data_IF_097855180680
#
_entry.id   IF_097855180680
#
_cell.length_a   1.000
_cell.length_b   1.000
_cell.length_c   1.000
_cell.angle_alpha   90.00
_cell.angle_beta   90.00
_cell.angle_gamma   90.00
#
_symmetry.space_group_name_H-M   'P 1'
#
loop_
_entity.id
_entity.type
_entity.pdbx_description
1 polymer ?
#
# COMPACT_ATOMS: atom_id res chain seq x y z
N UNK A 1 -24.97 4.29 -1.30
CA UNK A 1 -24.59 3.83 -0.13
C UNK A 1 -23.62 3.09 0.01
N UNK A 2 -23.79 1.88 0.90
CA UNK A 2 -22.69 1.30 1.12
C UNK A 2 -22.39 1.14 2.50
N UNK A 3 -21.34 0.35 3.43
CA UNK A 3 -20.48 0.91 3.96
C UNK A 3 -18.92 1.10 3.16
N UNK A 4 -18.21 2.24 3.81
CA UNK A 4 -17.29 2.83 3.70
C UNK A 4 -16.50 2.37 4.92
N UNK A 5 -14.95 2.78 4.17
CA UNK A 5 -13.60 2.37 5.23
C UNK A 5 -12.88 3.26 4.31
N UNK A 6 -11.46 3.55 5.02
CA UNK A 6 -10.65 4.37 5.12
C UNK A 6 -9.47 3.04 5.22
N UNK A 7 -8.77 3.08 4.36
CA UNK A 7 -8.22 1.68 3.94
C UNK A 7 -6.20 1.86 3.86
N UNK A 8 -5.55 1.55 4.29
CA UNK A 8 -3.81 1.69 3.81
C UNK A 8 -3.56 -0.08 4.29
N UNK A 9 -2.59 -0.23 2.57
CA UNK A 9 -1.77 -1.26 2.78
C UNK A 9 -0.22 -1.14 3.18
N UNK A 10 0.66 -1.67 3.53
CA UNK A 10 1.89 -1.04 2.96
C UNK A 10 2.30 -3.11 3.29
N UNK A 11 3.74 -2.90 2.42
CA UNK A 11 4.04 -4.00 2.33
C UNK A 11 5.64 -3.77 1.60
N UNK A 12 6.65 -4.37 2.44
CA UNK A 12 7.79 -4.20 2.50
C UNK A 12 8.32 -4.71 0.40
N UNK A 13 9.46 -3.81 0.35
CA UNK A 13 9.83 -3.83 -1.00
C UNK A 13 10.24 -4.87 -1.89
N UNK A 14 11.26 -6.21 -0.74
CA UNK A 14 11.40 -7.21 -1.16
C UNK A 14 10.57 -7.97 -0.85
N UNK A 15 9.52 -8.36 -0.64
CA UNK A 15 8.45 -8.86 -0.13
C UNK A 15 7.05 -8.43 -1.50
N UNK A 16 7.15 -7.31 -2.24
CA UNK A 16 6.37 -6.72 -3.09
C UNK A 16 7.29 -7.02 -4.21
N UNK A 17 8.76 -7.02 -4.39
CA UNK A 17 9.42 -7.51 -5.54
C UNK A 17 9.26 -8.68 -5.63
N UNK A 18 9.26 -9.65 -5.20
CA UNK A 18 9.49 -11.09 -5.19
C UNK A 18 8.09 -11.45 -5.43
N UNK A 19 6.68 -11.23 -4.85
CA UNK A 19 5.90 -12.15 -4.80
C UNK A 19 4.29 -11.50 -5.40
N UNK A 20 4.35 -10.14 -5.65
CA UNK A 20 3.42 -9.12 -5.98
C UNK A 20 3.51 -10.17 -7.78
N UNK A 21 1.87 -10.62 -7.46
CA UNK A 21 1.59 -10.58 -8.74
C UNK A 21 0.86 -10.08 -9.69
N UNK A 22 0.36 -10.17 -10.88
CA UNK A 22 -0.71 -9.13 -11.66
C UNK A 22 -1.94 -8.85 -11.29
N UNK A 23 -2.72 -9.49 -10.71
CA UNK A 23 -3.60 -9.72 -10.14
C UNK A 23 -3.47 -8.66 -8.80
N UNK A 24 -2.16 -8.91 -8.12
CA UNK A 24 -2.18 -7.77 -7.00
C UNK A 24 -1.70 -6.40 -7.98
N UNK A 25 -1.14 -6.43 -8.54
CA UNK A 25 -1.11 -4.87 -8.90
C UNK A 25 -2.00 -4.54 -9.87
N UNK A 26 -3.25 -5.37 -10.26
CA UNK A 26 -4.29 -4.79 -10.92
C UNK A 26 -5.41 -3.93 -9.62
N UNK A 27 -5.26 -5.12 -9.06
CA UNK A 27 -6.10 -4.77 -7.43
C UNK A 27 -5.49 -3.16 -6.88
N UNK A 28 -3.91 -3.00 -7.40
CA UNK A 28 -3.92 -1.70 -6.50
C UNK A 28 -4.07 -0.34 -6.94
N UNK A 29 -3.99 -0.91 -8.44
CA UNK A 29 -4.10 0.36 -9.28
C UNK A 29 -4.96 1.59 -8.84
N UNK A 30 -6.34 1.16 -8.40
CA UNK A 30 -7.03 1.88 -8.05
C UNK A 30 -7.16 2.66 -6.81
N UNK A 31 -5.93 2.85 -6.25
CA UNK A 31 -6.13 3.14 -5.12
C UNK A 31 -5.69 5.02 -4.95
N UNK A 32 -5.80 5.50 -3.79
CA UNK A 32 -6.30 6.71 -4.09
C UNK A 32 -4.97 7.50 -3.72
N UNK A 33 -3.78 7.36 -3.19
CA UNK A 33 -2.62 7.55 -2.57
C UNK A 33 -1.66 6.36 -2.89
N UNK A 34 0.08 6.59 -3.53
CA UNK A 34 0.69 5.34 -3.46
C UNK A 34 1.74 6.60 -2.47
N UNK A 35 2.42 6.25 -1.78
CA UNK A 35 3.86 6.32 -1.07
C UNK A 35 4.85 5.33 -0.71
N UNK A 36 6.19 5.56 -1.31
CA UNK A 36 7.22 5.07 -1.08
C UNK A 36 8.08 5.48 -0.02
N UNK A 37 9.10 4.81 1.23
CA UNK A 37 9.89 5.15 1.92
C UNK A 37 10.75 3.82 1.94
N UNK A 38 11.83 4.06 2.72
CA UNK A 38 13.24 3.30 2.60
C UNK A 38 12.60 1.73 3.42
N UNK A 39 10.86 2.00 3.80
CA UNK A 39 10.28 0.54 4.92
C UNK A 39 9.99 -0.14 3.28
N UNK A 40 8.65 0.47 2.54
CA UNK A 40 8.15 -0.10 1.54
C UNK A 40 7.45 0.83 0.64
N UNK A 41 6.19 0.05 0.83
CA UNK A 41 5.57 0.49 -0.58
C UNK A 41 4.25 0.83 0.18
N UNK A 42 2.85 2.04 0.08
CA UNK A 42 1.99 2.10 0.91
C UNK A 42 0.70 2.53 -0.08
N UNK A 43 0.26 1.79 0.35
CA UNK A 43 -1.09 1.93 -0.69
C UNK A 43 -2.63 2.53 0.46
N UNK A 44 -2.98 3.35 -0.42
CA UNK A 44 -4.14 3.47 0.85
C UNK A 44 -5.48 3.84 -0.41
N UNK A 45 -6.79 3.90 0.51
CA UNK A 45 -8.10 4.30 -0.17
C UNK A 45 -8.30 5.08 0.84
N UNK A 46 -9.56 5.95 0.58
CA UNK A 46 -9.99 7.00 1.09
C UNK A 46 -11.68 6.77 0.85
N UNK A 47 -12.81 6.17 1.58
CA UNK A 47 -13.91 6.13 1.60
C UNK A 47 -13.89 5.28 0.73
N UNK A 48 -13.57 4.02 1.03
CA UNK A 48 -14.53 3.30 -0.05
C UNK A 48 -15.25 2.00 0.54
N UNK A 49 -15.36 0.91 -0.62
CA UNK A 49 -16.46 -0.05 -0.15
C UNK A 49 -15.63 -1.28 -0.14
N UNK A 50 -15.08 -1.77 1.34
CA UNK A 50 -14.21 -2.39 1.23
C UNK A 50 -14.62 -3.89 1.51
N UNK A 51 -15.23 -4.76 0.30
CA UNK A 51 -15.74 -5.38 1.02
C UNK A 51 -15.28 -7.13 0.23
N UNK A 52 -15.46 -8.04 1.04
CA UNK A 52 -14.34 -8.94 0.84
C UNK A 52 -14.77 -10.12 0.04
N UNK A 53 -15.93 -10.03 -1.02
CA UNK A 53 -16.16 -10.92 -2.40
C UNK A 53 -16.12 -9.66 -3.47
N UNK A 54 -15.34 -8.57 -3.12
CA UNK A 54 -14.87 -7.74 -4.44
C UNK A 54 -13.45 -8.48 -4.85
N UNK A 55 -13.81 -8.72 -6.16
CA UNK A 55 -12.14 -9.48 -6.80
C UNK A 55 -11.12 -8.39 -6.19
N UNK A 56 -10.79 -7.52 -6.47
CA UNK A 56 -9.46 -6.90 -5.87
C UNK A 56 -9.57 -6.43 -4.60
N UNK A 57 -10.60 -6.50 -3.48
CA UNK A 57 -9.76 -6.80 -2.46
C UNK A 57 -9.84 -8.19 -1.54
N UNK A 58 -10.10 -9.40 -2.46
CA UNK A 58 -10.40 -10.46 -2.05
C UNK A 58 -8.83 -10.95 -2.63
N UNK A 59 -8.25 -10.22 -3.80
CA UNK A 59 -6.69 -10.74 -3.88
C UNK A 59 -5.92 -10.23 -2.93
N UNK A 60 -6.34 -8.85 -2.62
CA UNK A 60 -5.19 -7.84 -1.59
C UNK A 60 -5.17 -8.33 -0.43
N UNK A 61 -6.64 -9.13 0.00
CA UNK A 61 -6.56 -9.85 1.86
C UNK A 61 -5.72 -10.80 1.73
N UNK A 62 -6.04 -12.23 -0.14
CA UNK A 62 -5.34 -13.20 0.29
C UNK A 62 -3.65 -12.80 0.22
N UNK A 63 -3.18 -12.15 -0.39
CA UNK A 63 -1.66 -11.20 -0.48
C UNK A 63 -1.35 -11.10 0.80
N UNK A 64 -2.11 -10.90 1.65
CA UNK A 64 -2.09 -10.35 2.97
C UNK A 64 -1.45 -11.70 4.09
N UNK A 65 -2.44 -12.18 3.76
CA UNK A 65 -2.81 -13.85 4.84
C UNK A 65 -1.32 -14.39 4.35
N UNK A 66 -1.02 -14.64 3.16
CA UNK A 66 0.16 -15.23 2.96
C UNK A 66 1.04 -14.69 3.19
N UNK A 67 1.43 -13.31 3.21
CA UNK A 67 2.99 -12.91 3.58
C UNK A 67 3.01 -11.88 4.73
N UNK A 68 1.87 -12.61 6.03
CA UNK A 68 1.76 -11.52 7.13
C UNK A 68 2.51 -11.01 7.99
N UNK A 69 3.54 -11.68 7.45
CA UNK A 69 5.03 -11.29 8.24
C UNK A 69 5.97 -9.88 7.71
N UNK A 70 5.53 -10.18 6.90
CA UNK A 70 6.26 -8.27 5.56
C UNK A 70 5.24 -7.59 5.02
N UNK A 71 3.74 -7.50 6.21
CA UNK A 71 2.93 -6.29 5.44
C UNK A 71 2.34 -5.78 6.84
N UNK A 72 1.46 -4.75 6.71
CA UNK A 72 0.88 -3.84 7.49
C UNK A 72 -0.40 -3.58 6.92
N UNK A 73 -1.51 -3.45 7.73
CA UNK A 73 -3.11 -3.30 7.33
C UNK A 73 -3.59 -2.03 8.31
N UNK A 74 -4.06 -1.38 7.75
CA UNK A 74 -5.60 -0.73 8.89
C UNK A 74 -6.63 -0.50 7.99
N UNK A 75 -7.71 -0.65 8.77
CA UNK A 75 -8.91 -0.29 8.26
C UNK A 75 -9.53 0.47 9.03
N UNK A 76 -10.23 1.21 8.72
CA UNK A 76 -11.13 2.00 9.74
C UNK A 76 -12.67 2.04 9.28
N UNK A 77 -13.54 1.59 9.73
CA UNK A 77 -14.75 1.77 9.23
C UNK A 77 -15.52 3.16 9.89
N UNK A 78 -16.85 3.06 9.40
CA UNK A 78 -18.02 4.29 9.91
C UNK A 78 -18.06 4.26 11.12
N UNK A 79 -18.29 2.86 11.91
CA UNK A 79 -18.72 2.47 13.24
C UNK A 79 -17.47 3.07 13.90
N UNK A 80 -17.49 3.88 14.89
CA UNK A 80 -16.76 4.36 15.94
C UNK A 80 -15.52 3.55 16.22
N UNK A 81 -15.73 1.87 16.78
CA UNK A 81 -14.71 1.40 16.77
C UNK A 81 -14.62 0.23 15.93
N UNK A 82 -15.16 0.25 14.95
CA UNK A 82 -14.51 -0.46 13.97
C UNK A 82 -13.45 -0.20 13.24
N UNK A 83 -12.34 -0.99 13.99
CA UNK A 83 -10.88 -0.53 13.45
C UNK A 83 -10.28 -2.31 13.33
N UNK A 84 -9.72 -2.34 12.33
CA UNK A 84 -8.71 -3.80 11.64
C UNK A 84 -7.49 -2.81 11.23
N UNK A 85 -6.62 -4.25 11.96
CA UNK A 85 -5.50 -4.34 11.68
C UNK A 85 -5.00 -5.84 11.78
N UNK A 86 -3.93 -5.99 10.84
CA UNK A 86 -3.65 -7.05 10.17
C UNK A 86 -1.93 -7.39 10.28
N UNK A 87 -1.26 -7.98 9.80
CA UNK A 87 0.48 -7.80 9.57
C UNK A 87 1.08 -7.89 10.81
N UNK A 88 2.17 -8.45 11.03
CA UNK A 88 2.99 -8.09 11.98
C UNK A 88 4.21 -6.81 11.35
N UNK A 89 3.68 -5.82 10.69
CA UNK A 89 4.70 -4.41 10.72
C UNK A 89 4.29 -3.47 10.71
N UNK A 90 2.68 -3.10 11.10
CA UNK A 90 2.35 -1.87 11.06
C UNK A 90 2.93 -1.18 11.89
N UNK A 91 3.97 -1.37 13.09
CA UNK A 91 4.75 -0.65 13.95
C UNK A 91 5.85 -0.15 13.20
N UNK A 92 6.27 -1.05 12.41
CA UNK A 92 7.68 -1.30 11.30
C UNK A 92 7.24 -0.24 10.22
N UNK A 93 5.88 0.04 9.65
CA UNK A 93 5.12 1.07 8.73
C UNK A 93 4.69 2.17 9.38
N UNK A 94 4.98 2.44 10.31
CA UNK A 94 4.42 3.47 11.54
C UNK A 94 2.86 3.85 10.97
N UNK A 95 1.87 2.76 10.62
CA UNK A 95 0.41 3.26 10.21
C UNK A 95 -0.15 2.84 11.26
N UNK A 96 -1.06 3.80 11.84
CA UNK A 96 -1.75 3.77 13.32
C UNK A 96 -3.44 4.26 13.14
N UNK A 97 -4.33 3.53 13.52
CA UNK A 97 -5.50 4.07 13.03
C UNK A 97 -5.94 5.20 13.89
N UNK A 98 -6.22 6.53 13.75
CA UNK A 98 -6.63 7.29 14.58
C UNK A 98 -7.80 8.15 14.31
N UNK A 99 -9.26 7.30 13.36
CA UNK A 99 -9.81 7.67 12.47
C UNK A 99 -9.23 8.61 11.44
N UNK A 100 -8.57 8.36 10.82
CA UNK A 100 -7.39 8.84 9.80
C UNK A 100 -6.53 7.61 9.79
N UNK A 101 -6.09 7.67 9.04
CA UNK A 101 -4.52 6.96 8.02
C UNK A 101 -3.12 7.83 8.20
N UNK A 102 -2.83 7.59 9.57
CA UNK A 102 -1.30 8.51 9.20
C UNK A 102 -0.43 7.73 9.11
N UNK A 103 0.63 8.47 7.87
CA UNK A 103 1.69 7.66 7.05
C UNK A 103 2.96 8.27 7.77
N UNK A 104 4.00 7.64 7.93
CA UNK A 104 5.30 8.32 7.92
C UNK A 104 5.71 9.59 7.93
N UNK A 105 6.06 10.42 8.74
CA UNK A 105 5.92 11.59 8.56
C UNK A 105 6.85 12.30 7.35
N UNK A 106 5.32 12.86 6.46
CA UNK A 106 5.76 13.16 5.22
C UNK A 106 6.33 14.56 4.92
N UNK A 107 5.91 15.29 6.00
CA UNK A 107 6.73 16.54 5.50
C UNK A 107 8.29 16.25 5.53
N UNK A 108 8.61 15.29 6.04
CA UNK A 108 10.51 14.75 5.60
C UNK A 108 10.63 14.10 4.14
N UNK A 109 9.53 14.15 3.84
CA UNK A 109 10.10 13.53 2.07
C UNK A 109 10.07 14.39 0.80
N UNK A 110 11.19 14.16 0.20
CA UNK A 110 10.52 15.04 -1.17
C UNK A 110 9.18 14.49 -1.53
N UNK A 111 9.20 15.16 -2.49
CA UNK A 111 7.72 15.44 -3.24
C UNK A 111 7.90 14.21 -4.40
N UNK A 112 9.00 13.74 -4.42
CA UNK A 112 9.40 12.75 -5.71
C UNK A 112 8.55 11.65 -4.78
N UNK A 113 8.90 11.26 -3.91
CA UNK A 113 8.04 10.10 -3.71
C UNK A 113 6.71 10.01 -3.15
N UNK A 114 5.70 11.23 -3.40
CA UNK A 114 4.62 11.33 -3.32
C UNK A 114 3.71 11.16 -4.51
N UNK A 115 2.95 10.22 -4.80
CA UNK A 115 2.02 9.91 -5.68
C UNK A 115 0.53 9.98 -5.86
N UNK A 116 0.09 11.00 -5.42
CA UNK A 116 -1.44 11.35 -5.16
C UNK A 116 -2.26 11.04 -6.35
N UNK A 117 -3.03 10.06 -6.38
CA UNK A 117 -3.82 10.14 -7.47
C UNK A 117 -3.20 9.55 -8.86
N UNK A 118 -2.18 8.46 -8.87
CA UNK A 118 -1.20 8.32 -9.83
C UNK A 118 -0.63 7.20 -9.54
N UNK A 119 -1.65 6.31 -8.83
CA UNK A 119 -1.25 4.71 -8.82
C UNK A 119 -0.55 4.16 -9.63
N UNK A 120 -1.30 3.94 -10.77
CA UNK A 120 -1.06 3.05 -12.09
C UNK A 120 0.42 3.50 -12.78
N UNK A 121 0.78 4.70 -12.31
CA UNK A 121 2.14 4.82 -12.81
C UNK A 121 2.95 4.61 -12.37
N UNK A 122 3.44 5.24 -10.58
CA UNK A 122 4.12 4.30 -9.68
C UNK A 122 4.47 2.61 -9.88
N UNK A 123 2.63 2.37 -9.72
CA UNK A 123 3.05 0.50 -10.03
C UNK A 123 3.34 0.26 -11.16
N UNK A 124 3.96 0.45 -12.33
CA UNK A 124 4.62 0.29 -13.75
C UNK A 124 5.83 0.90 -13.39
N UNK A 125 6.34 1.95 -12.49
CA UNK A 125 7.57 2.05 -12.96
C UNK A 125 8.42 1.20 -11.81
N UNK A 126 7.77 0.82 -10.78
CA UNK A 126 8.27 -0.18 -9.80
C UNK A 126 8.52 -1.32 -10.42
N UNK A 127 7.79 -1.51 -10.83
CA UNK A 127 7.35 -2.97 -11.87
C UNK A 127 8.85 -3.28 -12.81
N UNK A 128 9.25 -2.70 -13.32
CA UNK A 128 9.87 -2.43 -13.68
C UNK A 128 11.74 -2.45 -13.99
N UNK A 129 11.88 -2.37 -12.86
CA UNK A 129 13.09 -2.50 -11.91
C UNK A 129 13.74 -3.38 -12.29
N UNK A 130 13.21 -4.49 -11.84
CA UNK A 130 13.80 -5.63 -12.07
C UNK A 130 14.75 -5.92 -13.55
N UNK A 131 14.65 -5.49 -14.57
CA UNK A 131 15.14 -5.40 -15.37
C UNK A 131 16.33 -4.40 -15.66
N UNK A 132 16.32 -3.96 -15.08
CA UNK A 132 17.42 -2.87 -15.13
C UNK A 132 18.48 -2.89 -14.02
N UNK A 133 18.53 -3.81 -13.77
CA UNK A 133 18.78 -3.47 -13.14
C UNK A 133 19.67 -3.11 -13.08
N UNK A 134 20.25 -2.93 -13.09
CA UNK A 134 20.74 -2.42 -12.87
C UNK A 134 21.41 -1.77 -12.66
N UNK A 135 21.09 -0.75 -12.86
CA UNK A 135 21.35 -0.14 -12.83
C UNK A 135 21.12 0.33 -12.41
N UNK A 136 20.91 0.85 -12.29
CA UNK A 136 21.01 1.42 -11.96
C UNK A 136 20.63 2.21 -11.00
N UNK A 137 20.32 2.41 -11.14
CA UNK A 137 19.77 2.80 -10.56
C UNK A 137 19.56 3.89 -9.95
N UNK A 138 19.40 3.37 -10.02
CA UNK A 138 18.87 3.59 -9.70
C UNK A 138 18.35 4.56 -9.25
N UNK A 139 18.13 4.60 -9.11
CA UNK A 139 18.04 5.29 -8.39
C UNK A 139 17.50 5.90 -8.27
N UNK A 140 17.39 6.08 -8.84
CA UNK A 140 17.23 6.69 -8.80
C UNK A 140 15.75 7.59 -8.38
N UNK A 141 15.46 7.04 -8.94
CA UNK A 141 13.96 7.24 -8.21
C UNK A 141 13.74 7.69 -6.78
N UNK A 142 14.47 7.23 -6.68
CA UNK A 142 14.15 8.18 -6.35
C UNK A 142 14.45 8.88 -6.01
N UNK A 143 14.66 9.26 -6.41
CA UNK A 143 14.93 9.95 -5.99
C UNK A 143 14.93 10.81 -6.68
#
# INVERSE_FOLDING_TARGET
MGYRSDVCFAVTKECYKENATQALKNALKDCYQVYENERGYYFSWDNVKWYEDYPDVKVIEEFMEEHNSSIGFVRIGEDMDDIELKGDQTGFFEIYPMRTIDLPKLDKLDSDQFFAGNAEKFIESITEVPQLEHKTEVPVYIS
#
